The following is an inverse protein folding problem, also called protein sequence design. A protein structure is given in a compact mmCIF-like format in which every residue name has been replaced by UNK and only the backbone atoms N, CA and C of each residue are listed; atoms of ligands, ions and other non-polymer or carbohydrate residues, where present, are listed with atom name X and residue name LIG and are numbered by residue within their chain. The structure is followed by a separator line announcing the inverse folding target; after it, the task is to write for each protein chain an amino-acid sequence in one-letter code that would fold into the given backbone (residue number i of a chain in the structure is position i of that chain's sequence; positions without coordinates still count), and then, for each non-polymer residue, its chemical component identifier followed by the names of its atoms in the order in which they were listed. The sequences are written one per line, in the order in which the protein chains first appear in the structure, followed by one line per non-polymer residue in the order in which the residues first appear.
data_IF_853135632603
#
_entry.id   IF_853135632603
#
_cell.length_a   1.000
_cell.length_b   1.000
_cell.length_c   1.000
_cell.angle_alpha   90.00
_cell.angle_beta   90.00
_cell.angle_gamma   90.00
#
_symmetry.space_group_name_H-M   'P 1'
#
loop_
_entity.id
_entity.type
_entity.pdbx_description
1 polymer ?
#
# COMPACT_ATOMS: atom_id res chain seq x y z
N UNK A 1 -31.32 2.72 16.35
CA UNK A 1 -32.10 2.16 17.28
C UNK A 1 -33.27 2.50 17.42
N UNK A 2 -34.29 1.49 17.76
CA UNK A 2 -35.93 2.22 18.51
C UNK A 2 -36.07 1.80 20.24
N UNK A 3 -36.83 2.18 20.80
CA UNK A 3 -37.36 2.56 21.80
C UNK A 3 -37.73 0.70 22.58
N UNK A 4 -37.18 0.25 23.36
CA UNK A 4 -37.48 -1.15 23.35
C UNK A 4 -36.78 -2.49 22.88
N UNK A 5 -35.57 -1.91 22.29
CA UNK A 5 -34.56 -3.09 21.62
C UNK A 5 -33.89 -3.39 23.12
N UNK A 6 -33.87 -4.52 22.99
CA UNK A 6 -32.90 -5.45 24.28
C UNK A 6 -31.71 -5.93 23.55
N UNK A 7 -30.22 -5.26 23.65
CA UNK A 7 -28.85 -5.99 22.93
C UNK A 7 -28.80 -7.39 23.53
N UNK A 8 -28.12 -8.07 23.00
CA UNK A 8 -27.80 -9.55 23.31
C UNK A 8 -26.89 -9.14 24.78
N UNK A 9 -27.06 -10.23 25.25
CA UNK A 9 -26.24 -10.60 26.52
C UNK A 9 -24.69 -10.56 25.98
N UNK A 10 -23.57 -10.73 27.24
CA UNK A 10 -22.33 -10.88 26.46
C UNK A 10 -22.29 -12.14 26.42
N UNK A 11 -22.75 -12.95 26.98
CA UNK A 11 -23.29 -14.74 27.14
C UNK A 11 -23.57 -15.36 25.42
N UNK A 12 -24.98 -14.13 25.14
CA UNK A 12 -25.30 -14.58 24.05
C UNK A 12 -24.33 -14.44 22.52
N UNK A 13 -23.67 -12.81 22.95
CA UNK A 13 -22.37 -12.85 22.04
C UNK A 13 -21.17 -13.79 21.75
N UNK A 14 -20.89 -14.44 23.04
CA UNK A 14 -19.50 -15.40 22.91
C UNK A 14 -19.48 -16.61 22.50
N UNK A 15 -21.10 -16.74 23.04
CA UNK A 15 -21.23 -18.24 22.41
C UNK A 15 -22.21 -18.73 21.57
N UNK A 16 -23.51 -18.49 21.40
CA UNK A 16 -24.61 -18.62 20.56
C UNK A 16 -24.32 -18.20 19.44
N UNK A 17 -24.42 -16.47 19.28
CA UNK A 17 -24.36 -15.32 18.13
C UNK A 17 -23.21 -15.87 17.74
N UNK A 18 -21.59 -15.85 18.07
CA UNK A 18 -20.41 -16.09 17.72
C UNK A 18 -20.45 -17.67 16.51
N UNK A 19 -20.80 -18.88 17.30
CA UNK A 19 -21.20 -20.03 16.68
C UNK A 19 -21.75 -19.94 15.78
N UNK A 20 -22.93 -19.49 15.90
CA UNK A 20 -23.80 -19.20 14.08
C UNK A 20 -23.08 -18.52 13.44
N UNK A 21 -22.66 -17.24 14.02
CA UNK A 21 -21.97 -16.42 12.94
C UNK A 21 -20.68 -17.23 12.05
N UNK A 22 -20.01 -17.91 12.76
CA UNK A 22 -18.79 -19.17 12.35
C UNK A 22 -19.87 -19.97 11.75
N UNK A 23 -20.52 -20.61 11.87
CA UNK A 23 -21.43 -21.47 11.01
C UNK A 23 -21.80 -21.29 9.81
N UNK A 24 -22.13 -19.67 9.85
CA UNK A 24 -23.10 -19.31 8.46
C UNK A 24 -21.73 -18.70 7.50
N UNK A 25 -19.90 -18.45 8.00
CA UNK A 25 -18.97 -17.41 7.54
C UNK A 25 -18.25 -19.32 6.65
N UNK A 26 -18.72 -20.45 7.45
CA UNK A 26 -18.26 -21.62 7.08
C UNK A 26 -18.76 -22.26 6.26
N UNK A 27 -19.85 -22.07 5.47
CA UNK A 27 -21.21 -22.16 4.26
C UNK A 27 -20.27 -21.72 3.27
N UNK A 28 -20.25 -20.08 3.55
CA UNK A 28 -19.82 -19.44 2.61
C UNK A 28 -18.48 -19.83 2.22
N UNK A 29 -17.80 -20.00 3.00
CA UNK A 29 -15.69 -20.67 3.03
C UNK A 29 -16.13 -22.01 2.63
N UNK A 30 -16.94 -23.07 2.42
CA UNK A 30 -16.85 -24.42 2.19
C UNK A 30 -17.12 -23.82 0.25
N UNK A 31 -17.96 -22.82 0.27
CA UNK A 31 -18.12 -22.87 -1.23
C UNK A 31 -17.43 -22.27 -1.96
N UNK A 32 -16.69 -21.53 -1.40
CA UNK A 32 -15.09 -20.96 -1.79
C UNK A 32 -14.13 -22.06 -2.25
N UNK A 33 -13.91 -22.85 -1.82
CA UNK A 33 -12.97 -24.25 -1.27
C UNK A 33 -13.30 -25.30 -2.40
N UNK A 34 -14.70 -25.26 -2.33
CA UNK A 34 -15.30 -26.75 -3.71
C UNK A 34 -14.66 -25.65 -5.00
N UNK A 35 -14.05 -24.32 -5.55
CA UNK A 35 -13.87 -24.06 -6.63
C UNK A 35 -12.10 -24.14 -6.79
N UNK A 36 -11.60 -24.36 -5.43
CA UNK A 36 -9.92 -23.81 -5.61
C UNK A 36 -9.33 -25.50 -6.46
N UNK A 37 -10.09 -26.50 -6.90
CA UNK A 37 -9.58 -28.18 -7.51
C UNK A 37 -9.62 -27.40 -8.88
N UNK A 38 -10.61 -26.61 -9.46
CA UNK A 38 -11.20 -26.23 -10.60
C UNK A 38 -10.05 -24.49 -11.23
N UNK A 39 -9.81 -24.17 -10.31
CA UNK A 39 -9.26 -23.10 -10.69
C UNK A 39 -8.08 -22.65 -10.19
N UNK A 40 -7.59 -23.31 -9.28
CA UNK A 40 -6.73 -22.48 -8.17
C UNK A 40 -7.01 -21.97 -7.47
N UNK A 41 -6.39 -21.70 -6.94
CA UNK A 41 -5.95 -20.23 -5.50
C UNK A 41 -4.59 -19.93 -5.16
N UNK A 42 -4.52 -18.72 -4.98
CA UNK A 42 -2.93 -17.97 -4.10
C UNK A 42 -3.60 -18.03 -2.62
N UNK A 43 -2.56 -18.50 -2.00
CA UNK A 43 -2.36 -17.90 -0.53
C UNK A 43 -1.78 -16.53 -0.14
N UNK A 44 -1.63 -15.76 0.54
CA UNK A 44 -1.46 -14.22 0.66
C UNK A 44 -1.01 -14.14 2.32
N UNK A 45 0.07 -14.01 2.74
CA UNK A 45 0.39 -14.15 3.64
C UNK A 45 0.78 -12.72 4.55
N UNK A 46 0.17 -12.21 5.42
CA UNK A 46 -0.22 -10.77 5.67
C UNK A 46 0.94 -10.40 6.78
N UNK A 47 2.00 -9.93 7.03
CA UNK A 47 2.75 -9.88 8.14
C UNK A 47 2.58 -8.30 8.78
N UNK A 48 2.59 -8.22 10.24
CA UNK A 48 2.19 -6.91 10.89
C UNK A 48 2.65 -7.85 12.24
N UNK A 49 2.92 -6.38 12.91
CA UNK A 49 3.29 -6.33 14.58
C UNK A 49 2.21 -5.24 15.43
N UNK A 50 1.47 -6.24 16.32
CA UNK A 50 1.20 -6.07 17.36
C UNK A 50 1.39 -5.09 18.21
N UNK A 51 0.51 -4.40 18.92
CA UNK A 51 0.97 -3.27 19.97
C UNK A 51 2.16 -3.35 20.89
N UNK A 52 2.60 -4.75 20.85
CA UNK A 52 3.44 -5.18 22.07
C UNK A 52 4.67 -5.52 21.11
N UNK A 53 4.72 -5.56 19.81
CA UNK A 53 5.63 -5.97 18.72
C UNK A 53 5.74 -7.40 18.40
N UNK A 54 4.84 -7.83 18.73
CA UNK A 54 4.84 -9.56 18.88
C UNK A 54 4.67 -9.70 17.03
N UNK A 55 5.38 -9.94 15.86
CA UNK A 55 5.10 -10.70 14.81
C UNK A 55 3.78 -11.79 14.84
N UNK A 56 2.89 -11.41 13.80
CA UNK A 56 1.79 -12.16 13.70
C UNK A 56 1.80 -12.47 12.12
N UNK A 57 0.96 -13.37 11.52
CA UNK A 57 1.29 -13.49 9.75
C UNK A 57 -0.56 -14.24 9.85
N UNK A 58 -1.01 -13.21 9.13
CA UNK A 58 -2.57 -13.53 8.88
C UNK A 58 -2.18 -14.26 7.18
N UNK A 59 -3.28 -15.20 7.63
CA UNK A 59 -2.91 -16.51 6.05
C UNK A 59 -4.38 -16.21 5.42
N UNK A 60 -4.63 -15.73 4.19
CA UNK A 60 -5.62 -14.92 3.16
C UNK A 60 -5.53 -16.27 2.18
N UNK A 61 -6.60 -16.89 1.66
CA UNK A 61 -6.94 -17.57 0.35
C UNK A 61 -7.51 -16.87 -0.58
N UNK A 62 -7.31 -16.33 -2.27
CA UNK A 62 -7.94 -15.68 -2.43
C UNK A 62 -8.42 -16.83 -3.95
N UNK A 63 -9.66 -16.87 -4.54
CA UNK A 63 -9.91 -17.27 -5.73
C UNK A 63 -10.88 -16.70 -6.42
N UNK A 64 -11.27 -17.23 -7.24
CA UNK A 64 -12.37 -15.83 -8.41
C UNK A 64 -13.56 -15.51 -7.62
N UNK A 65 -14.04 -16.58 -6.69
CA UNK A 65 -15.30 -15.94 -5.82
C UNK A 65 -15.08 -14.94 -5.22
N UNK A 66 -13.79 -15.11 -4.50
CA UNK A 66 -13.72 -13.92 -3.03
C UNK A 66 -12.46 -14.44 -2.29
N UNK A 67 -12.29 -13.58 -1.22
CA UNK A 67 -11.00 -13.99 -0.66
C UNK A 67 -11.66 -14.73 0.95
N UNK A 68 -11.19 -15.32 1.52
CA UNK A 68 -10.57 -16.53 3.02
C UNK A 68 -9.91 -16.49 3.72
N UNK A 69 -10.21 -16.39 5.07
CA UNK A 69 -9.85 -16.33 5.83
C UNK A 69 -9.14 -17.46 6.34
N UNK A 70 -7.64 -18.08 6.91
CA UNK A 70 -7.97 -19.53 7.24
C UNK A 70 -7.36 -19.73 8.59
N UNK A 71 -6.25 -18.60 8.44
CA UNK A 71 -5.69 -18.35 10.26
C UNK A 71 -4.80 -17.41 10.16
N UNK A 72 -4.55 -17.04 11.67
CA UNK A 72 -3.30 -15.47 11.68
C UNK A 72 -2.86 -16.37 13.18
N UNK A 73 -1.22 -16.76 12.64
CA UNK A 73 -0.40 -17.48 13.87
C UNK A 73 0.68 -16.52 14.12
N UNK A 74 1.37 -16.56 15.76
CA UNK A 74 2.07 -16.09 16.53
C UNK A 74 3.76 -16.23 15.69
N UNK A 75 4.28 -15.73 14.77
CA UNK A 75 5.20 -15.90 14.41
C UNK A 75 6.42 -15.08 14.71
N UNK A 76 6.88 -15.35 16.21
CA UNK A 76 7.98 -14.49 17.21
C UNK A 76 9.09 -15.63 17.18
N UNK A 77 8.76 -16.82 17.25
CA UNK A 77 9.67 -17.83 17.37
C UNK A 77 10.08 -18.18 15.70
N UNK A 78 9.36 -17.64 15.25
CA UNK A 78 9.38 -18.60 12.98
C UNK A 78 10.17 -17.50 12.32
N UNK A 79 9.47 -16.13 12.27
CA UNK A 79 10.71 -15.21 11.43
C UNK A 79 11.71 -14.89 11.38
N UNK A 80 12.27 -15.45 12.10
CA UNK A 80 13.96 -15.47 12.29
C UNK A 80 14.57 -16.49 11.51
N UNK A 81 13.96 -17.72 11.20
CA UNK A 81 14.63 -18.95 10.51
C UNK A 81 13.59 -18.63 8.90
N UNK A 82 14.18 -18.73 7.63
CA UNK A 82 14.06 -18.94 6.70
C UNK A 82 12.77 -20.68 6.48
N UNK A 83 13.53 -21.12 7.04
CA UNK A 83 13.56 -22.66 7.07
C UNK A 83 11.99 -22.55 7.99
N UNK A 84 12.19 -22.47 8.98
CA UNK A 84 10.67 -22.34 9.87
C UNK A 84 9.49 -22.04 9.30
N UNK A 85 9.87 -20.53 8.87
CA UNK A 85 9.04 -19.92 7.79
C UNK A 85 8.51 -20.35 6.65
N UNK A 86 9.42 -21.36 5.85
CA UNK A 86 8.85 -22.37 4.93
C UNK A 86 8.39 -23.72 5.57
N UNK A 87 8.91 -23.81 6.54
CA UNK A 87 7.76 -25.09 7.02
C UNK A 87 6.35 -24.48 7.45
N UNK A 88 6.15 -23.44 8.02
CA UNK A 88 4.72 -22.59 8.29
C UNK A 88 4.26 -22.60 6.96
N UNK A 89 4.61 -22.30 5.97
CA UNK A 89 3.80 -22.03 4.38
C UNK A 89 3.45 -23.45 3.85
N UNK A 90 4.50 -24.29 3.89
CA UNK A 90 4.00 -25.63 3.72
C UNK A 90 2.98 -26.37 4.41
N UNK A 91 3.21 -25.73 5.89
CA UNK A 91 1.27 -26.32 6.43
C UNK A 91 0.46 -25.69 6.10
N UNK A 92 0.80 -24.33 5.72
CA UNK A 92 -0.80 -23.85 5.09
C UNK A 92 -1.30 -24.10 3.53
N UNK A 93 -0.01 -24.53 3.34
CA UNK A 93 -0.26 -24.93 1.91
C UNK A 93 -1.12 -26.35 1.94
N UNK A 94 -0.53 -27.41 2.53
CA UNK A 94 -1.36 -28.94 2.84
C UNK A 94 -2.85 -28.21 3.44
N UNK A 95 -2.71 -27.34 4.57
CA UNK A 95 -4.42 -27.23 5.03
C UNK A 95 -5.10 -26.80 3.74
N UNK A 96 -4.76 -26.14 2.90
CA UNK A 96 -5.41 -26.01 1.60
C UNK A 96 -5.60 -26.99 0.78
N UNK A 97 -4.41 -27.49 0.09
CA UNK A 97 -4.27 -29.12 -0.56
C UNK A 97 -3.20 -28.37 -1.62
N UNK A 98 -2.05 -28.68 -1.97
CA UNK A 98 -1.03 -28.64 -2.92
C UNK A 98 -1.55 -28.32 -3.97
N UNK A 99 -2.46 -29.44 -4.62
CA UNK A 99 -2.72 -29.43 -5.61
C UNK A 99 -3.93 -28.20 -6.22
N UNK A 100 -3.93 -27.66 -5.29
CA UNK A 100 -5.14 -26.38 -5.26
C UNK A 100 -4.56 -25.29 -5.53
N UNK A 101 -3.07 -24.81 -5.43
CA UNK A 101 -2.36 -23.84 -4.63
C UNK A 101 -1.46 -23.70 -5.91
N UNK A 102 -1.85 -22.48 -6.91
CA UNK A 102 -0.83 -21.96 -7.79
C UNK A 102 0.28 -20.82 -7.42
N UNK A 103 0.06 -20.34 -6.64
CA UNK A 103 0.77 -19.10 -6.06
C UNK A 103 0.68 -18.40 -4.55
N UNK A 104 1.61 -18.25 -3.85
CA UNK A 104 1.82 -17.81 -2.53
C UNK A 104 2.32 -16.63 -2.80
N UNK A 105 1.84 -15.78 -2.05
CA UNK A 105 2.05 -13.89 -2.15
C UNK A 105 2.63 -13.82 -0.44
N UNK A 106 3.89 -13.01 -0.60
CA UNK A 106 4.37 -12.76 1.15
C UNK A 106 4.63 -11.32 1.14
N UNK A 107 5.11 -11.13 2.17
CA UNK A 107 6.21 -9.94 2.35
C UNK A 107 7.40 -10.05 1.68
N UNK A 108 8.52 -8.71 1.33
CA UNK A 108 9.39 -8.91 0.76
C UNK A 108 11.08 -8.68 1.94
N UNK A 109 10.91 -8.96 3.24
CA UNK A 109 11.93 -9.34 4.04
C UNK A 109 12.73 -10.49 3.77
N UNK A 110 13.44 -10.31 3.42
CA UNK A 110 15.00 -11.23 3.88
C UNK A 110 14.74 -12.60 3.92
N UNK A 111 13.83 -13.14 4.75
CA UNK A 111 13.82 -14.16 5.71
C UNK A 111 12.40 -14.65 4.61
N UNK A 112 11.39 -13.77 3.93
CA UNK A 112 10.67 -14.59 3.49
C UNK A 112 10.57 -14.66 1.99
N UNK A 113 11.69 -13.56 1.52
CA UNK A 113 12.22 -14.15 0.22
C UNK A 113 12.85 -15.46 0.49
N UNK A 114 14.19 -15.58 0.88
CA UNK A 114 14.45 -17.27 1.71
C UNK A 114 13.37 -18.42 1.70
N UNK A 115 12.85 -18.07 2.20
CA UNK A 115 11.63 -19.46 2.78
C UNK A 115 10.49 -19.45 1.32
N UNK A 116 9.96 -18.21 0.20
CA UNK A 116 9.46 -18.45 -0.84
C UNK A 116 10.30 -19.26 -1.89
N UNK A 117 11.69 -19.34 -2.03
CA UNK A 117 12.18 -19.63 -2.66
C UNK A 117 12.44 -21.40 -2.56
N UNK A 118 12.83 -21.82 -0.91
CA UNK A 118 12.60 -23.03 -0.66
C UNK A 118 11.31 -23.76 -0.78
N UNK A 119 10.36 -22.61 -0.60
CA UNK A 119 8.86 -23.22 -0.82
C UNK A 119 8.66 -24.16 -2.24
N UNK A 120 9.21 -22.90 -3.09
CA UNK A 120 9.45 -22.84 -4.46
C UNK A 120 9.62 -24.19 -5.37
N UNK A 121 11.11 -24.34 -4.52
CA UNK A 121 11.80 -25.84 -4.50
C UNK A 121 11.69 -26.89 -3.94
N UNK A 122 10.05 -27.38 -2.82
CA UNK A 122 9.59 -27.99 -2.57
C UNK A 122 8.15 -28.26 -3.50
N UNK A 123 7.90 -27.37 -3.85
CA UNK A 123 6.44 -27.18 -4.37
C UNK A 123 6.81 -26.75 -5.88
N UNK A 124 7.41 -27.31 -7.12
CA UNK A 124 7.03 -27.19 -8.36
C UNK A 124 6.04 -26.30 -9.09
N UNK A 125 4.96 -26.59 -8.70
CA UNK A 125 3.76 -25.91 -9.14
C UNK A 125 3.23 -25.08 -8.85
N UNK A 126 3.84 -24.51 -7.22
CA UNK A 126 3.52 -23.58 -6.58
C UNK A 126 4.95 -22.11 -6.47
N UNK A 127 4.28 -21.22 -7.41
CA UNK A 127 4.72 -19.82 -7.56
C UNK A 127 4.73 -19.42 -6.37
N UNK A 128 5.93 -18.72 -5.97
CA UNK A 128 6.38 -17.80 -4.62
C UNK A 128 6.21 -15.89 -5.59
N UNK A 129 5.54 -14.95 -5.09
CA UNK A 129 6.17 -13.69 -5.29
C UNK A 129 5.62 -12.88 -4.10
N UNK A 130 6.81 -11.77 -3.98
CA UNK A 130 7.06 -10.93 -2.75
C UNK A 130 5.29 -9.77 -3.47
N UNK A 131 4.58 -8.91 -2.53
CA UNK A 131 3.45 -8.83 -2.12
C UNK A 131 3.51 -7.00 -3.27
N UNK A 132 2.85 -7.01 -4.05
CA UNK A 132 3.01 -5.80 -5.13
C UNK A 132 3.25 -4.38 -4.28
N UNK A 133 2.32 -4.55 -3.19
CA UNK A 133 1.95 -3.40 -2.43
C UNK A 133 2.60 -3.05 -1.19
N UNK A 134 3.40 -4.18 -0.55
CA UNK A 134 4.51 -4.09 0.11
C UNK A 134 5.57 -3.53 -0.90
N UNK A 135 5.99 -3.36 -2.04
CA UNK A 135 7.29 -3.22 -2.96
C UNK A 135 6.72 -1.67 -3.19
N UNK A 136 5.72 -1.27 -3.90
CA UNK A 136 5.19 0.38 -3.63
C UNK A 136 5.31 1.27 -2.61
N UNK A 137 4.67 0.64 -1.30
CA UNK A 137 4.85 1.45 -0.09
C UNK A 137 6.39 1.63 0.17
N UNK A 138 7.58 0.34 -0.62
CA UNK A 138 8.80 0.86 0.10
C UNK A 138 9.39 1.67 -1.05
N UNK A 139 8.71 1.90 -2.37
CA UNK A 139 9.38 3.26 -3.35
C UNK A 139 8.59 4.07 -2.57
N UNK A 140 7.38 4.11 -1.89
CA UNK A 140 7.32 5.09 -1.45
C UNK A 140 7.87 6.28 -0.33
N UNK A 141 8.39 4.65 0.82
CA UNK A 141 9.53 4.97 2.02
C UNK A 141 10.68 5.78 1.29
N UNK A 142 11.57 5.31 0.11
CA UNK A 142 12.53 5.55 0.07
C UNK A 142 12.83 6.76 -0.34
N UNK A 143 11.51 7.40 -1.75
CA UNK A 143 11.02 8.85 -2.04
C UNK A 143 10.98 9.65 -0.76
N UNK A 144 10.42 8.90 -0.05
CA UNK A 144 10.34 9.92 1.46
C UNK A 144 11.15 10.63 2.29
N UNK A 145 12.49 9.07 2.11
CA UNK A 145 13.75 9.70 2.76
C UNK A 145 14.95 10.07 2.10
N UNK A 146 14.30 10.86 0.17
CA UNK A 146 15.25 11.76 0.35
C UNK A 146 15.26 13.42 1.21
N UNK A 147 16.58 14.06 1.09
CA UNK A 147 16.73 14.88 1.77
C UNK A 147 15.47 16.09 1.71
N UNK A 148 15.91 16.33 0.52
CA UNK A 148 14.39 17.37 -0.07
C UNK A 148 13.35 17.51 0.29
N UNK A 149 12.89 15.65 0.51
CA UNK A 149 11.30 15.55 0.66
C UNK A 149 11.00 15.41 2.07
N UNK A 150 12.40 14.92 2.81
CA UNK A 150 12.42 15.34 4.79
C UNK A 150 12.24 16.99 4.98
N UNK A 151 12.82 17.95 4.06
CA UNK A 151 12.92 19.09 4.08
C UNK A 151 11.72 19.94 4.60
N UNK A 152 10.84 19.34 2.61
CA UNK A 152 9.53 19.94 3.28
C UNK A 152 8.54 19.03 3.93
N UNK A 153 8.57 17.96 4.45
CA UNK A 153 7.64 17.45 5.17
C UNK A 153 8.14 17.98 6.48
N UNK A 154 9.20 18.09 7.20
CA UNK A 154 9.79 18.96 8.25
C UNK A 154 8.88 20.70 8.47
N UNK A 155 8.94 21.07 7.39
CA UNK A 155 8.20 22.26 7.45
C UNK A 155 6.50 22.12 6.89
N UNK A 156 6.25 21.85 6.44
CA UNK A 156 4.85 21.00 6.99
C UNK A 156 4.42 20.62 7.92
N UNK A 157 5.24 19.61 8.86
CA UNK A 157 5.01 19.17 10.18
C UNK A 157 4.48 20.38 11.10
N UNK A 158 6.25 21.29 11.09
CA UNK A 158 6.16 22.33 11.58
C UNK A 158 4.53 23.50 11.87
N UNK A 159 4.33 23.90 10.44
CA UNK A 159 2.77 24.57 10.47
C UNK A 159 1.88 23.83 11.03
N UNK A 160 1.57 22.33 10.45
CA UNK A 160 0.36 21.86 11.24
C UNK A 160 0.27 21.50 12.45
N UNK A 161 1.65 21.45 13.33
CA UNK A 161 1.86 21.09 14.83
C UNK A 161 1.72 22.51 15.40
N UNK A 162 1.75 23.62 14.97
CA UNK A 162 1.46 24.72 15.70
C UNK A 162 0.65 24.84 15.49
N UNK A 163 -0.25 24.94 14.46
CA UNK A 163 -1.72 25.19 14.24
C UNK A 163 -2.69 24.44 15.15
N UNK A 164 -2.55 22.87 14.97
CA UNK A 164 -3.01 21.98 15.62
C UNK A 164 -3.39 21.87 17.62
N UNK A 165 -1.85 22.64 18.02
CA UNK A 165 -1.46 22.53 19.28
C UNK A 165 -1.91 24.66 19.94
N UNK A 166 -2.57 25.16 19.10
CA UNK A 166 -2.91 26.27 19.22
C UNK A 166 -4.38 26.62 19.00
N UNK A 167 -5.15 26.20 19.92
CA UNK A 167 -6.89 26.10 19.69
C UNK A 167 -7.38 27.46 18.94
N UNK A 168 -7.17 28.61 18.76
CA UNK A 168 -7.44 30.04 18.75
C UNK A 168 -7.30 29.96 17.00
N UNK A 169 -6.01 28.80 16.61
CA UNK A 169 -5.88 29.17 14.91
C UNK A 169 -6.14 28.04 14.33
N UNK A 170 -6.67 26.54 15.20
CA UNK A 170 -7.54 25.90 14.27
C UNK A 170 -8.86 26.50 14.54
N UNK A 171 -9.53 26.85 15.59
CA UNK A 171 -10.58 27.15 15.55
C UNK A 171 -10.95 28.24 14.42
N UNK A 172 -10.63 29.22 14.28
CA UNK A 172 -10.29 30.37 12.98
C UNK A 172 -9.98 29.30 11.56
N UNK A 173 -9.52 28.39 11.39
CA UNK A 173 -9.90 27.68 10.19
C UNK A 173 -10.59 27.07 10.09
N UNK A 174 -11.50 26.18 11.37
CA UNK A 174 -12.82 26.04 10.92
C UNK A 174 -13.68 26.50 10.39
N UNK A 175 -13.65 28.23 10.62
CA UNK A 175 -14.76 28.57 10.59
C UNK A 175 -14.24 29.14 8.89
N UNK A 176 -13.56 28.77 8.67
CA UNK A 176 -13.54 29.18 6.97
C UNK A 176 -13.90 27.77 6.18
N UNK A 177 -14.96 28.75 5.00
CA UNK A 177 -15.55 27.84 4.27
C UNK A 177 -14.89 26.94 3.47
N UNK A 178 -15.07 25.98 3.68
CA UNK A 178 -14.61 24.65 2.85
C UNK A 178 -13.24 23.73 3.52
N UNK A 179 -12.84 24.24 4.53
CA UNK A 179 -12.18 23.50 5.69
C UNK A 179 -12.75 21.66 5.83
N UNK A 180 -11.15 21.61 5.86
CA UNK A 180 -11.53 20.20 6.03
C UNK A 180 -10.33 19.65 7.10
N UNK A 181 -10.21 19.15 8.05
CA UNK A 181 -9.68 18.76 8.98
C UNK A 181 -8.19 17.82 8.67
N UNK A 182 -6.60 18.36 8.67
CA UNK A 182 -5.67 18.05 8.26
C UNK A 182 -5.23 16.39 8.53
N UNK A 183 -5.30 15.42 7.52
CA UNK A 183 -5.15 13.78 8.10
C UNK A 183 -3.08 14.31 8.72
N UNK A 184 -3.45 13.85 9.90
CA UNK A 184 -1.90 13.33 10.75
C UNK A 184 -1.37 12.36 10.05
N UNK A 185 -0.25 12.68 9.86
CA UNK A 185 0.86 11.42 9.29
C UNK A 185 0.92 10.49 10.43
N UNK A 186 -0.06 9.01 10.51
CA UNK A 186 1.00 8.21 11.40
C UNK A 186 1.72 7.37 11.09
N UNK A 187 2.64 7.15 11.56
CA UNK A 187 4.08 6.10 11.78
C UNK A 187 4.24 5.43 10.52
N UNK A 188 2.98 5.00 10.22
CA UNK A 188 3.28 3.05 9.15
C UNK A 188 2.61 3.08 8.43
N UNK A 189 2.00 4.63 7.36
CA UNK A 189 1.97 4.46 5.77
C UNK A 189 2.67 5.48 5.19
N UNK A 190 3.58 5.33 4.01
CA UNK A 190 3.96 6.97 3.71
C UNK A 190 2.98 7.56 2.60
N UNK A 191 1.77 6.63 2.66
CA UNK A 191 0.75 7.60 1.87
C UNK A 191 0.32 8.63 2.63
N UNK A 192 0.17 8.28 3.74
CA UNK A 192 -0.31 9.18 4.76
C UNK A 192 0.16 10.64 4.92
N UNK A 193 1.63 10.49 4.68
CA UNK A 193 2.21 11.87 4.98
C UNK A 193 1.99 12.86 3.55
N UNK A 194 1.87 11.61 2.22
CA UNK A 194 1.78 12.64 0.70
C UNK A 194 0.04 13.35 1.29
N UNK A 195 -0.77 12.61 1.31
CA UNK A 195 -2.37 12.74 2.04
C UNK A 195 -2.59 13.95 2.89
N UNK A 196 -1.70 13.98 3.93
CA UNK A 196 -1.36 14.95 4.61
C UNK A 196 -0.97 16.18 4.09
N UNK A 197 0.29 16.36 3.27
CA UNK A 197 1.02 17.40 2.34
C UNK A 197 0.09 17.96 1.37
N UNK A 198 -1.14 17.16 0.27
CA UNK A 198 -1.79 17.34 -0.20
C UNK A 198 -3.09 18.49 0.50
N UNK A 199 -3.94 17.88 1.92
CA UNK A 199 -4.72 18.19 2.60
C UNK A 199 -3.70 20.05 3.02
N UNK A 200 -3.24 19.83 3.22
CA UNK A 200 -2.10 21.47 3.51
C UNK A 200 -2.40 22.25 2.73
N UNK A 201 -1.71 21.66 1.32
CA UNK A 201 -1.63 22.57 0.38
C UNK A 201 -2.77 23.12 -0.46
N UNK A 202 -3.80 21.95 -0.24
CA UNK A 202 -5.28 22.58 -0.60
C UNK A 202 -6.17 23.74 -0.46
N UNK A 203 -5.13 23.75 1.39
CA UNK A 203 -5.60 24.85 2.31
C UNK A 203 -5.13 26.47 2.35
N UNK A 204 -4.12 26.31 1.01
CA UNK A 204 -3.07 27.04 1.14
C UNK A 204 -3.43 28.64 1.48
N UNK A 205 -4.51 28.99 0.63
CA UNK A 205 -4.86 30.13 1.37
C UNK A 205 -5.71 30.51 2.23
N UNK A 206 -5.72 29.79 2.68
CA UNK A 206 -6.62 29.81 4.21
C UNK A 206 -5.37 29.70 5.31
N UNK A 207 -4.50 29.15 4.90
CA UNK A 207 -3.36 29.56 6.12
C UNK A 207 -3.11 30.49 5.78
N UNK A 208 -2.69 31.51 4.42
CA UNK A 208 -2.22 32.60 4.37
C UNK A 208 -2.98 34.08 4.42
N UNK A 209 -4.20 33.59 4.40
CA UNK A 209 -5.17 34.41 5.19
C UNK A 209 -5.61 34.20 7.10
N UNK A 210 -5.01 33.44 7.64
CA UNK A 210 -4.49 33.16 8.85
C UNK A 210 -3.66 33.90 9.11
N UNK A 211 -2.49 33.78 8.51
CA UNK A 211 -0.76 34.73 8.95
C UNK A 211 -0.97 36.15 9.00
N UNK A 212 -2.38 36.26 8.23
CA UNK A 212 -1.50 38.25 7.62
C UNK A 212 -3.85 38.44 8.26
N UNK A 213 -3.78 37.40 9.14
CA UNK A 213 -4.97 38.63 9.52
C UNK A 213 -4.53 39.14 10.79
N UNK A 214 -5.69 40.44 11.30
CA UNK A 214 -5.20 41.06 12.45
C UNK A 214 -5.25 40.29 13.81
N UNK A 215 -6.28 39.19 13.62
CA UNK A 215 -6.55 38.28 14.76
C UNK A 215 -5.05 37.29 15.13
N UNK A 216 -4.44 37.33 14.14
CA UNK A 216 -3.19 36.59 14.28
C UNK A 216 -2.08 37.43 15.01
N UNK A 217 -2.06 38.33 14.96
CA UNK A 217 -0.91 39.36 16.02
C UNK A 217 -0.89 38.87 17.20
N UNK A 218 -2.43 38.52 18.10
CA UNK A 218 -1.93 37.72 19.14
C UNK A 218 -0.57 36.85 19.31
N UNK A 219 -0.44 36.16 18.38
CA UNK A 219 0.37 35.24 18.74
C UNK A 219 2.33 36.16 18.22
N UNK A 220 2.66 37.11 18.15
CA UNK A 220 3.74 38.01 17.89
C UNK A 220 4.67 37.38 19.13
N UNK A 221 4.18 37.26 20.33
CA UNK A 221 5.12 36.68 21.38
C UNK A 221 6.25 35.39 21.16
N UNK A 222 5.15 34.26 20.34
CA UNK A 222 6.05 33.36 20.24
C UNK A 222 6.56 33.11 19.36
N UNK A 223 7.73 32.34 19.06
CA UNK A 223 8.96 32.65 18.40
C UNK A 223 8.79 31.50 17.44
N UNK A 224 8.29 30.59 17.39
CA UNK A 224 7.46 29.82 16.68
C UNK A 224 6.40 30.25 15.66
N UNK A 225 5.69 31.44 15.88
CA UNK A 225 4.97 32.08 15.29
C UNK A 225 5.67 32.39 13.89
N UNK A 226 6.52 33.06 14.15
CA UNK A 226 7.75 33.71 13.11
C UNK A 226 7.85 32.72 11.84
N UNK A 227 8.61 31.65 12.28
CA UNK A 227 8.86 31.05 11.40
C UNK A 227 7.61 30.34 10.21
N UNK A 228 6.27 29.94 11.02
CA UNK A 228 5.37 29.40 10.59
C UNK A 228 4.82 30.98 9.88
N UNK A 229 4.82 31.86 10.09
CA UNK A 229 4.26 32.65 9.19
C UNK A 229 5.35 32.68 8.27
N UNK A 230 6.88 32.45 7.93
CA UNK A 230 7.69 32.66 7.12
C UNK A 230 7.16 31.86 5.86
N UNK A 231 7.07 30.55 6.57
CA UNK A 231 6.92 29.20 5.77
C UNK A 231 5.53 29.26 5.07
N UNK A 232 4.72 29.94 5.63
CA UNK A 232 3.18 29.53 4.88
C UNK A 232 3.19 31.43 4.20
N UNK A 233 4.21 32.21 4.29
CA UNK A 233 4.15 33.05 2.75
C UNK A 233 5.28 32.50 2.07
N UNK A 234 6.32 31.44 1.94
CA UNK A 234 6.88 31.22 0.84
C UNK A 234 6.13 30.34 -0.34
N UNK A 235 6.08 31.63 -0.99
CA UNK A 235 5.45 30.65 -2.72
C UNK A 235 6.15 29.44 -2.73
N UNK A 236 7.69 29.57 -2.47
CA UNK A 236 8.58 27.87 -2.99
C UNK A 236 8.30 27.16 -2.00
N UNK A 237 7.87 27.17 -0.78
CA UNK A 237 7.21 25.56 0.21
C UNK A 237 5.91 25.29 -0.67
N UNK A 238 4.81 26.23 -0.81
CA UNK A 238 3.83 25.42 -1.54
C UNK A 238 4.25 25.30 -2.93
N UNK A 239 4.84 25.26 -3.44
CA UNK A 239 4.95 25.09 -5.14
C UNK A 239 5.94 23.65 -5.02
N UNK A 240 6.82 23.38 -3.29
CA UNK A 240 7.69 22.26 -3.76
C UNK A 240 6.51 21.14 -3.26
N UNK A 241 5.42 21.24 -1.99
CA UNK A 241 4.71 20.40 -1.55
C UNK A 241 3.81 20.11 -3.00
N UNK A 242 3.44 20.71 -3.59
CA UNK A 242 2.48 20.35 -4.87
C UNK A 242 3.25 19.59 -6.37
N UNK A 243 4.73 19.63 -6.14
CA UNK A 243 5.69 18.92 -7.11
C UNK A 243 5.40 17.78 -6.29
N UNK A 244 5.56 17.24 -4.82
CA UNK A 244 5.73 15.81 -4.59
C UNK A 244 4.47 15.64 -3.98
N UNK A 245 3.30 16.08 -4.04
CA UNK A 245 2.18 15.47 -4.49
C UNK A 245 1.74 15.12 -5.81
N UNK A 246 2.71 15.86 -7.00
CA UNK A 246 2.47 15.06 -8.46
C UNK A 246 3.29 13.97 -8.33
N UNK A 247 4.78 14.26 -8.31
CA UNK A 247 5.31 12.70 -8.16
C UNK A 247 4.85 11.63 -7.47
N UNK A 248 4.10 11.78 -6.43
CA UNK A 248 3.68 10.75 -5.27
C UNK A 248 2.57 9.66 -5.97
N UNK A 249 1.84 10.98 -6.47
CA UNK A 249 0.30 10.66 -6.81
C UNK A 249 -0.26 9.41 -7.46
N UNK A 250 0.78 9.22 -8.61
CA UNK A 250 0.68 8.35 -9.59
C UNK A 250 1.15 6.79 -9.05
N UNK A 251 2.14 6.84 -8.01
CA UNK A 251 2.77 5.53 -7.14
C UNK A 251 1.97 5.53 -6.28
N UNK A 252 0.74 6.10 -5.94
CA UNK A 252 -0.10 5.72 -4.58
C UNK A 252 -1.55 5.02 -5.21
N UNK A 253 -2.08 6.03 -6.15
CA UNK A 253 -2.96 5.32 -7.17
C UNK A 253 -2.50 4.06 -7.80
N UNK A 254 -1.29 3.67 -7.77
CA UNK A 254 -0.83 2.21 -8.10
C UNK A 254 -1.36 1.42 -7.32
N UNK A 255 -0.35 1.63 -5.61
CA UNK A 255 -0.67 1.48 -4.55
C UNK A 255 -2.20 0.84 -4.31
N UNK A 256 -3.05 2.01 -4.48
CA UNK A 256 -4.61 1.73 -3.97
C UNK A 256 -4.89 0.43 -5.44
N UNK A 257 -4.60 0.56 -6.50
CA UNK A 257 -4.81 -0.87 -7.16
C UNK A 257 -4.45 -2.30 -6.86
N UNK A 258 -3.47 -2.04 -6.28
CA UNK A 258 -2.90 -3.06 -5.60
C UNK A 258 -3.56 -3.81 -4.41
N UNK A 259 -4.12 -2.89 -3.09
CA UNK A 259 -4.77 -2.69 -2.24
C UNK A 259 -6.32 -3.12 -2.62
N UNK A 260 -6.66 -2.74 -3.67
CA UNK A 260 -8.09 -3.01 -3.28
C UNK A 260 -8.63 -4.63 -4.03
N UNK A 261 -9.30 -5.31 -2.37
CA UNK A 261 -9.80 -6.27 -3.03
C UNK A 261 -10.59 -7.07 -3.69
N UNK A 262 -11.43 -5.68 -4.61
CA UNK A 262 -12.51 -6.28 -5.29
C UNK A 262 -12.05 -6.88 -6.67
N UNK A 263 -10.77 -6.31 -7.12
CA UNK A 263 -10.43 -7.06 -8.34
C UNK A 263 -9.40 -7.46 -8.65
N UNK A 264 -8.73 -8.50 -9.55
CA UNK A 264 -7.34 -8.80 -9.46
C UNK A 264 -6.48 -8.18 -9.68
N UNK A 265 -5.41 -7.60 -9.07
CA UNK A 265 -4.80 -6.19 -8.96
C UNK A 265 -3.42 -7.16 -9.87
N UNK A 266 -2.70 -8.18 -10.04
CA UNK A 266 -1.68 -7.92 -10.63
C UNK A 266 -1.58 -8.42 -12.26
N UNK A 267 -2.23 -8.49 -12.81
CA UNK A 267 -2.31 -8.24 -14.56
C UNK A 267 -2.37 -6.22 -14.73
N UNK A 268 -2.26 -5.46 -13.82
CA UNK A 268 -2.33 -4.33 -13.81
C UNK A 268 -0.99 -3.28 -12.64
N UNK A 269 -0.24 -3.97 -12.27
CA UNK A 269 0.54 -3.22 -11.79
C UNK A 269 1.76 -3.35 -12.67
N UNK A 270 2.03 -3.99 -13.64
CA UNK A 270 3.11 -3.47 -14.91
C UNK A 270 2.71 -2.06 -15.60
N UNK A 271 1.39 -1.88 -15.94
CA UNK A 271 0.94 -0.68 -16.49
C UNK A 271 0.91 0.34 -15.73
N UNK A 272 0.55 0.25 -14.74
CA UNK A 272 0.56 0.85 -13.40
C UNK A 272 1.94 1.77 -13.31
N UNK A 273 2.73 0.78 -13.36
CA UNK A 273 4.31 1.21 -13.14
C UNK A 273 4.61 2.08 -14.36
N UNK A 274 5.02 1.53 -15.33
CA UNK A 274 4.56 2.19 -16.46
C UNK A 274 4.38 3.19 -16.73
N UNK A 275 2.67 3.70 -16.60
CA UNK A 275 2.27 4.99 -16.15
C UNK A 275 2.60 6.36 -15.21
N UNK A 276 3.14 5.28 -13.86
CA UNK A 276 3.69 5.93 -12.68
C UNK A 276 5.04 7.16 -13.43
N UNK A 277 5.71 5.78 -13.76
CA UNK A 277 7.05 6.63 -14.79
C UNK A 277 6.78 7.26 -14.99
N UNK A 278 6.11 7.12 -16.42
CA UNK A 278 5.90 8.51 -17.56
C UNK A 278 4.91 9.31 -16.53
N UNK A 279 4.09 9.63 -16.02
CA UNK A 279 3.96 10.34 -15.06
C UNK A 279 4.81 11.41 -14.46
N UNK A 280 5.93 11.16 -13.88
CA UNK A 280 7.10 11.51 -13.50
C UNK A 280 7.96 12.44 -14.71
N UNK A 281 7.95 11.80 -15.40
CA UNK A 281 8.73 11.88 -16.66
C UNK A 281 8.36 13.40 -16.93
N UNK A 282 6.96 12.98 -17.41
CA UNK A 282 6.33 14.43 -18.00
C UNK A 282 6.14 15.28 -16.99
N UNK A 283 5.80 15.46 -16.03
CA UNK A 283 5.78 16.51 -14.44
C UNK A 283 7.27 17.19 -15.15
N UNK A 284 8.29 16.84 -15.04
CA UNK A 284 9.10 17.29 -15.06
C UNK A 284 9.50 17.79 -16.85
N UNK A 285 8.90 17.84 -17.69
CA UNK A 285 9.04 18.39 -19.08
C UNK A 285 10.16 17.11 -20.02
N UNK A 286 10.11 15.78 -19.26
CA UNK A 286 11.38 14.87 -19.70
C UNK A 286 12.76 15.19 -19.16
N UNK A 287 12.71 16.61 -18.74
CA UNK A 287 14.19 16.68 -18.07
C UNK A 287 15.00 15.78 -17.05
N UNK A 288 15.59 15.23 -17.77
CA UNK A 288 16.28 13.67 -17.03
C UNK A 288 17.27 13.96 -15.66
N UNK A 289 17.55 15.21 -15.49
CA UNK A 289 18.54 15.71 -14.26
C UNK A 289 17.41 15.91 -12.90
N UNK A 290 15.72 16.21 -13.22
CA UNK A 290 14.89 16.29 -12.46
C UNK A 290 14.40 15.15 -12.02
N UNK A 291 14.10 14.40 -13.01
CA UNK A 291 13.04 13.16 -12.40
C UNK A 291 14.27 12.05 -12.48
N UNK A 292 15.28 11.63 -12.84
CA UNK A 292 16.12 10.58 -12.59
C UNK A 292 16.28 10.21 -10.92
N UNK A 293 16.48 11.28 -10.09
CA UNK A 293 16.35 10.49 -8.63
C UNK A 293 15.31 9.40 -8.45
N UNK A 294 14.08 9.95 -8.87
CA UNK A 294 12.85 9.49 -8.04
C UNK A 294 12.66 8.28 -9.41
N UNK A 295 13.51 8.08 -10.59
CA UNK A 295 12.98 7.30 -11.17
C UNK A 295 14.02 6.10 -10.78
N UNK A 296 15.33 6.47 -10.87
CA UNK A 296 16.54 5.80 -10.03
C UNK A 296 15.64 4.77 -8.72
N UNK A 297 15.06 5.02 -8.01
CA UNK A 297 14.49 4.41 -6.61
C UNK A 297 13.30 3.59 -7.62
N UNK A 298 12.39 4.18 -8.00
CA UNK A 298 11.25 3.37 -8.77
C UNK A 298 12.05 2.00 -9.43
N UNK A 299 12.84 2.34 -9.99
CA UNK A 299 13.67 1.07 -10.95
C UNK A 299 13.89 0.53 -10.00
N UNK A 300 15.12 0.81 -9.16
CA UNK A 300 15.48 0.03 -8.32
C UNK A 300 14.32 -0.97 -7.45
N UNK A 301 13.88 -0.45 -7.15
CA UNK A 301 12.73 -1.79 -6.40
C UNK A 301 12.21 -2.27 -7.42
N UNK A 302 11.51 -1.55 -8.67
CA UNK A 302 10.98 -2.59 -9.78
C UNK A 302 11.75 -4.08 -9.80
N UNK A 303 12.81 -3.71 -9.64
CA UNK A 303 14.28 -4.75 -10.41
C UNK A 303 14.46 -5.64 -9.68
N UNK A 304 14.66 -5.32 -8.41
CA UNK A 304 14.92 -6.18 -7.36
C UNK A 304 14.40 -6.95 -6.60
N UNK A 305 13.02 -5.94 -6.82
CA UNK A 305 11.81 -6.65 -5.41
C UNK A 305 10.90 -7.57 -6.56
N UNK A 306 10.43 -6.66 -7.55
CA UNK A 306 8.58 -7.22 -8.36
C UNK A 306 9.38 -8.57 -9.02
N UNK A 307 8.67 -9.69 -9.41
CA UNK A 307 9.00 -10.55 -10.42
C UNK A 307 8.69 -10.07 -11.68
N UNK A 308 9.41 -9.35 -12.35
CA UNK A 308 9.04 -8.41 -13.47
C UNK A 308 8.50 -10.13 -14.78
N UNK A 309 8.68 -10.62 -14.38
CA UNK A 309 8.43 -12.07 -15.56
C UNK A 309 6.76 -12.34 -15.32
N UNK A 310 6.51 -12.49 -14.19
CA UNK A 310 5.18 -12.54 -13.42
C UNK A 310 4.42 -11.69 -13.79
N UNK A 311 4.40 -10.06 -13.01
CA UNK A 311 3.93 -9.05 -13.85
C UNK A 311 3.59 -8.72 -15.36
N UNK A 312 4.56 -9.06 -15.84
CA UNK A 312 4.96 -9.00 -17.34
C UNK A 312 3.61 -9.96 -18.00
N UNK A 313 3.97 -11.15 -17.58
CA UNK A 313 3.06 -12.38 -18.05
C UNK A 313 2.01 -12.07 -17.75
N UNK A 314 1.32 -11.73 -16.76
CA UNK A 314 -0.08 -11.52 -15.77
C UNK A 314 -0.62 -9.60 -16.85
N UNK A 315 -0.10 -8.80 -16.84
CA UNK A 315 -0.51 -7.56 -17.87
C UNK A 315 -0.54 -7.87 -19.23
N UNK A 316 0.28 -9.03 -19.88
CA UNK A 316 -0.15 -9.55 -21.41
C UNK A 316 -1.06 -10.28 -21.45
N UNK A 317 -1.63 -11.21 -20.75
CA UNK A 317 -2.43 -11.98 -20.51
C UNK A 317 -3.78 -11.14 -20.11
N UNK A 318 -3.89 -9.73 -19.56
CA UNK A 318 -5.00 -9.71 -19.41
C UNK A 318 -5.50 -8.83 -20.74
N UNK A 319 -7.49 -9.24 -20.79
CA UNK A 319 -7.98 -8.57 -21.72
C UNK A 319 -7.94 -7.43 -21.81
N UNK A 320 -8.08 -6.38 -20.47
CA UNK A 320 -8.16 -5.15 -20.71
C UNK A 320 -6.87 -4.39 -21.56
N UNK A 321 -5.78 -5.20 -21.79
CA UNK A 321 -5.06 -4.15 -22.00
C UNK A 321 -4.39 -4.95 -23.87
N UNK A 322 -4.59 -6.40 -23.66
CA UNK A 322 -4.46 -6.82 -25.01
C UNK A 322 -4.88 -6.66 -26.30
N UNK A 323 -6.46 -6.23 -26.17
CA UNK A 323 -7.28 -5.89 -26.76
C UNK A 323 -7.33 -4.61 -27.50
N UNK A 324 -6.47 -3.86 -26.51
CA UNK A 324 -6.58 -2.12 -26.93
C UNK A 324 -4.78 -1.96 -27.37
N UNK A 325 -5.32 -2.38 -29.10
CA UNK A 325 -3.97 -2.12 -29.41
C UNK A 325 -3.49 -0.82 -29.94
N UNK A 326 -3.93 0.70 -28.92
CA UNK A 326 -3.20 1.79 -29.22
C UNK A 326 -2.63 2.34 -28.08
N UNK A 327 -2.84 0.82 -27.05
CA UNK A 327 -1.69 1.69 -25.86
C UNK A 327 -1.25 0.47 -25.25
N UNK A 328 -1.33 -0.70 -26.03
CA UNK A 328 -0.72 -1.91 -25.74
C UNK A 328 0.59 -2.10 -25.48
N UNK A 329 1.30 -2.57 -24.90
CA UNK A 329 3.06 -2.58 -24.68
C UNK A 329 3.56 -3.70 -25.29
N UNK A 330 4.43 -2.88 -26.92
CA UNK A 330 4.89 -3.82 -27.65
C UNK A 330 6.74 -4.01 -27.16
N UNK A 331 6.61 -3.64 -25.68
CA UNK A 331 8.58 -3.64 -25.50
C UNK A 331 8.80 -5.24 -25.22
N UNK A 332 9.54 -5.46 -25.65
CA UNK A 332 10.49 -7.01 -26.05
C UNK A 332 10.38 -7.55 -24.39
N UNK A 333 10.90 -6.90 -23.55
CA UNK A 333 10.67 -6.98 -21.95
C UNK A 333 9.21 -8.06 -21.44
N UNK A 334 8.29 -7.51 -22.46
CA UNK A 334 6.86 -8.16 -21.78
C UNK A 334 6.81 -9.44 -22.34
N UNK A 335 7.05 -9.21 -23.41
CA UNK A 335 7.00 -11.00 -24.32
C UNK A 335 7.87 -11.93 -23.93
N UNK A 336 8.85 -11.46 -23.33
CA UNK A 336 10.27 -12.11 -23.35
C UNK A 336 9.96 -12.29 -21.89
N UNK A 337 9.36 -11.50 -20.59
CA UNK A 337 8.86 -11.66 -19.49
C UNK A 337 7.68 -12.90 -19.47
N UNK A 338 6.83 -12.93 -20.87
CA UNK A 338 5.93 -14.41 -21.03
C UNK A 338 6.82 -15.76 -21.12
N UNK A 339 7.39 -15.54 -21.94
CA UNK A 339 8.47 -16.60 -22.26
C UNK A 339 9.04 -17.07 -21.43
N UNK A 340 9.99 -16.60 -20.79
CA UNK A 340 10.59 -16.84 -19.52
C UNK A 340 9.72 -17.55 -18.59
N UNK A 341 8.22 -16.73 -18.42
CA UNK A 341 7.78 -17.55 -17.10
C UNK A 341 6.93 -18.57 -17.15
N UNK A 342 6.52 -18.84 -18.84
CA UNK A 342 6.46 -20.08 -19.52
C UNK A 342 7.39 -21.42 -18.99
N UNK A 343 8.46 -20.89 -19.44
CA UNK A 343 9.74 -22.22 -19.50
C UNK A 343 10.27 -22.35 -18.12
N UNK A 344 10.24 -21.52 -17.13
CA UNK A 344 10.31 -21.54 -16.00
C UNK A 344 8.64 -22.46 -15.11
N UNK A 345 7.89 -22.75 -15.83
CA UNK A 345 6.65 -24.04 -15.42
C UNK A 345 6.87 -24.66 -16.38
N UNK A 346 7.41 -25.06 -17.09
CA UNK A 346 7.50 -26.60 -17.89
C UNK A 346 9.03 -27.23 -17.58
N UNK A 347 8.69 -28.05 -16.87
CA UNK A 347 9.50 -29.18 -16.43
C UNK A 347 8.68 -30.42 -16.21
#
# INVERSE_FOLDING_TARGET
MGHGYKSPSYHSLRVNLLRNAKRDVKLVFDSFRSTWTETGCTIMGDGWKDTRQRPLINFLVYCPKGISFIKSVDASDIVTSAENLCNLFAEIVEMVGSNNVVHLVTDNANNYKAAGSLLSERYLNICWSPCAAHCINLILKDIGEMNDVKAIVSLASTVTVFIYNHKFTLNWLRKTTGWKEIIRPGETRFATTIIALKSLHDHKDSFQSLVTSGDYKQFLRIEKEKDVKQIVLDERFWNNCLIMVRIMGPIIRLLHICDIDETPSLGYVYEGMFRAINGIKRLFRNKERLYKPYIDIISDRWDRMLRKNLHAAAYYLNPAFQYESATFCTHPEVINGLLDYIETKVD
#
